data_IF_814604236923
#
_entry.id   IF_814604236923
#
_cell.length_a   1.000
_cell.length_b   1.000
_cell.length_c   1.000
_cell.angle_alpha   90.00
_cell.angle_beta   90.00
_cell.angle_gamma   90.00
#
_symmetry.space_group_name_H-M   'P 1'
#
loop_
_entity.id
_entity.type
_entity.pdbx_description
1 polymer ?
#
# COMPACT_ATOMS: atom_id res chain seq x y z
N UNK A 1 -35.58 8.18 -16.13
CA UNK A 1 -33.88 8.47 -15.07
C UNK A 1 -33.55 9.64 -14.51
N UNK A 2 -33.71 10.00 -13.36
CA UNK A 2 -33.29 11.03 -12.67
C UNK A 2 -32.22 11.51 -13.60
N UNK A 3 -31.76 12.72 -13.87
CA UNK A 3 -30.97 13.71 -14.35
C UNK A 3 -30.44 14.16 -12.90
N UNK A 4 -29.19 14.38 -13.40
CA UNK A 4 -28.57 15.62 -12.02
C UNK A 4 -27.81 16.66 -12.73
N UNK A 5 -27.90 17.80 -12.12
CA UNK A 5 -26.90 18.76 -12.74
C UNK A 5 -25.55 19.21 -12.42
N UNK A 6 -24.70 18.86 -13.71
CA UNK A 6 -22.96 19.46 -12.91
C UNK A 6 -22.96 20.65 -13.55
N UNK A 7 -23.79 21.50 -13.41
CA UNK A 7 -23.19 23.08 -14.34
C UNK A 7 -22.16 23.61 -13.14
N UNK A 8 -21.04 24.71 -13.29
CA UNK A 8 -19.90 24.65 -12.55
C UNK A 8 -18.46 23.14 -12.29
N UNK A 9 -18.80 21.74 -12.38
CA UNK A 9 -17.99 20.99 -12.42
C UNK A 9 -17.63 20.66 -13.83
N UNK A 10 -16.55 19.99 -13.34
CA UNK A 10 -15.46 18.99 -14.13
C UNK A 10 -16.12 17.73 -13.72
N UNK A 11 -16.10 16.73 -15.33
CA UNK A 11 -16.20 15.54 -14.96
C UNK A 11 -14.87 14.96 -15.71
N UNK A 12 -14.23 14.08 -14.68
CA UNK A 12 -12.62 13.27 -15.38
C UNK A 12 -13.22 11.52 -14.82
N UNK A 13 -12.01 10.88 -15.97
CA UNK A 13 -11.87 9.94 -15.30
C UNK A 13 -11.26 9.90 -14.01
N UNK A 14 -11.40 8.56 -13.01
CA UNK A 14 -10.30 8.80 -11.40
C UNK A 14 -9.34 8.27 -11.74
N UNK A 15 -8.27 9.39 -11.21
CA UNK A 15 -6.93 8.99 -11.02
C UNK A 15 -6.60 7.54 -10.81
N UNK A 16 -5.23 7.21 -11.59
CA UNK A 16 -4.33 5.92 -11.64
C UNK A 16 -3.02 6.83 -10.95
N UNK A 17 -2.98 5.69 -9.55
CA UNK A 17 -1.69 5.46 -8.66
C UNK A 17 -0.98 3.99 -9.45
N UNK A 18 -0.08 4.66 -10.29
CA UNK A 18 1.03 3.08 -10.74
C UNK A 18 2.51 2.73 -9.85
N UNK A 19 2.41 3.54 -8.57
CA UNK A 19 3.45 3.04 -7.75
C UNK A 19 3.22 3.00 -6.12
N UNK A 20 3.01 2.36 -5.37
CA UNK A 20 2.75 2.07 -3.72
C UNK A 20 2.86 1.29 -3.31
N UNK A 21 3.02 1.17 -1.85
CA UNK A 21 3.45 -0.16 -1.17
C UNK A 21 2.09 0.20 -0.06
N UNK A 22 1.13 -0.48 -0.36
CA UNK A 22 -0.07 -0.19 0.49
C UNK A 22 -0.14 -0.89 2.38
N UNK A 23 1.22 -1.43 2.57
CA UNK A 23 1.67 -1.94 3.95
C UNK A 23 2.62 -1.10 4.56
N UNK A 24 3.03 -0.59 3.67
CA UNK A 24 3.85 0.75 4.28
C UNK A 24 3.45 2.18 4.92
N UNK A 25 2.02 1.91 4.87
CA UNK A 25 1.01 3.56 5.46
C UNK A 25 0.92 3.42 7.07
N UNK A 26 1.16 2.68 7.52
CA UNK A 26 1.76 2.79 9.10
C UNK A 26 3.13 3.52 9.41
N UNK A 27 3.87 3.63 8.15
CA UNK A 27 5.23 4.12 8.37
C UNK A 27 5.57 5.55 8.03
N UNK A 28 4.38 6.56 8.05
CA UNK A 28 4.24 7.81 7.59
C UNK A 28 4.56 8.26 8.62
N UNK A 29 5.49 9.59 8.74
CA UNK A 29 6.06 10.24 9.39
C UNK A 29 7.00 9.75 10.78
N UNK A 30 7.22 8.44 10.31
CA UNK A 30 8.41 8.18 10.72
C UNK A 30 9.77 7.58 10.49
N UNK A 31 10.74 7.78 10.68
CA UNK A 31 12.44 7.70 10.19
C UNK A 31 12.26 8.35 9.44
N UNK A 32 11.76 9.97 8.99
CA UNK A 32 12.16 11.51 7.96
C UNK A 32 13.49 11.19 8.29
N UNK A 33 14.23 11.95 7.22
CA UNK A 33 15.75 12.24 6.83
C UNK A 33 16.73 11.54 6.58
N UNK A 34 15.75 10.44 6.69
CA UNK A 34 17.42 9.15 6.75
C UNK A 34 17.69 8.91 5.35
N UNK A 35 18.93 8.33 5.08
CA UNK A 35 19.71 7.76 3.67
C UNK A 35 18.68 6.43 3.47
N UNK A 36 18.32 5.91 2.50
CA UNK A 36 17.26 4.91 2.20
C UNK A 36 17.80 3.36 2.84
N UNK A 37 19.50 3.40 2.48
CA UNK A 37 19.59 2.35 3.29
C UNK A 37 19.88 1.85 4.81
N UNK A 38 19.35 2.85 5.41
CA UNK A 38 19.23 3.34 6.34
C UNK A 38 17.26 3.11 7.12
N UNK A 39 17.00 3.77 6.22
CA UNK A 39 15.33 3.73 6.08
C UNK A 39 15.20 2.19 6.22
N UNK A 40 15.74 1.57 5.43
CA UNK A 40 15.11 0.26 4.96
C UNK A 40 15.66 -0.75 6.58
N UNK A 41 16.86 -0.86 6.75
CA UNK A 41 17.33 -2.08 7.89
C UNK A 41 16.71 -1.29 8.94
N UNK A 42 16.62 0.44 9.49
CA UNK A 42 16.77 0.49 10.26
C UNK A 42 14.91 0.79 10.88
N UNK A 43 14.55 1.34 10.14
CA UNK A 43 12.68 1.92 9.93
C UNK A 43 12.27 0.38 9.20
N UNK A 44 12.07 0.22 7.84
CA UNK A 44 11.04 -0.41 7.05
C UNK A 44 10.49 -1.77 7.31
N UNK A 45 12.23 -2.56 7.38
CA UNK A 45 12.19 -4.15 7.49
C UNK A 45 12.14 -4.57 9.24
N UNK A 46 12.10 -3.58 10.14
CA UNK A 46 11.54 -4.23 11.49
C UNK A 46 10.11 -3.72 11.61
N UNK A 47 9.82 -3.11 11.10
CA UNK A 47 8.40 -2.72 11.12
C UNK A 47 7.53 -3.65 10.24
N UNK A 48 8.02 -4.17 9.08
CA UNK A 48 6.94 -5.06 8.15
C UNK A 48 7.35 -6.37 8.60
N UNK A 49 7.72 -6.86 9.46
CA UNK A 49 8.41 -8.02 9.74
C UNK A 49 7.62 -8.56 11.30
N UNK A 50 7.14 -7.01 11.78
CA UNK A 50 6.49 -6.94 13.10
C UNK A 50 4.64 -7.20 12.55
N UNK A 51 4.66 -6.61 11.35
CA UNK A 51 3.37 -7.04 10.78
C UNK A 51 2.80 -8.60 10.30
N UNK A 52 1.57 -8.38 10.95
CA UNK A 52 0.73 -9.76 10.58
C UNK A 52 -0.52 -9.57 10.01
N UNK A 53 -1.65 -10.39 9.39
CA UNK A 53 -2.75 -10.20 8.71
C UNK A 53 -3.47 -9.29 8.96
N UNK A 54 -3.64 -9.07 10.19
CA UNK A 54 -4.50 -8.10 10.30
C UNK A 54 -4.02 -6.75 10.74
N UNK A 55 -3.17 -6.51 10.91
CA UNK A 55 -2.30 -5.09 11.50
C UNK A 55 -1.78 -4.98 9.53
N UNK A 56 -1.77 -5.73 8.83
CA UNK A 56 -1.38 -5.56 6.86
C UNK A 56 -2.48 -4.81 6.65
N UNK A 57 -3.43 -5.50 6.77
CA UNK A 57 -5.27 -5.29 6.63
C UNK A 57 -5.47 -3.96 7.12
N UNK A 58 -5.08 -3.54 8.35
CA UNK A 58 -5.16 -2.16 8.87
C UNK A 58 -4.01 -1.17 8.15
N UNK A 59 -3.34 -1.72 7.83
CA UNK A 59 -2.29 -0.70 6.96
C UNK A 59 -2.46 -0.23 5.20
N UNK A 60 -3.12 -1.56 5.10
CA UNK A 60 -3.25 -1.38 3.26
C UNK A 60 -5.06 -0.45 3.32
N UNK A 61 -5.55 -1.02 4.68
CA UNK A 61 -6.85 0.04 4.35
C UNK A 61 -6.80 1.51 4.98
N UNK A 62 -5.58 1.75 5.68
CA UNK A 62 -5.45 3.27 5.75
C UNK A 62 -4.77 3.86 4.24
N UNK A 63 -3.78 3.24 3.97
CA UNK A 63 -3.21 3.75 2.65
C UNK A 63 -4.55 3.96 1.88
N UNK A 64 -5.39 2.99 1.32
CA UNK A 64 -6.26 3.13 0.15
C UNK A 64 -7.50 4.17 0.01
N UNK A 65 -7.66 4.06 1.69
CA UNK A 65 -9.05 5.69 2.53
C UNK A 65 -8.17 6.50 1.95
N UNK A 66 -6.85 6.95 2.22
CA UNK A 66 -6.04 8.00 1.78
C UNK A 66 -6.00 8.07 0.13
N UNK A 67 -6.13 7.35 -0.58
CA UNK A 67 -5.67 7.26 -2.08
C UNK A 67 -7.50 7.71 -2.87
N UNK A 68 -8.23 6.72 -2.32
CA UNK A 68 -9.80 6.64 -2.36
C UNK A 68 -10.32 8.30 -2.07
N UNK A 69 -9.72 8.74 -0.89
CA UNK A 69 -10.11 10.49 -0.73
C UNK A 69 -9.44 11.75 -1.77
N UNK A 70 -8.64 10.94 -2.44
CA UNK A 70 -7.60 12.41 -3.45
C UNK A 70 -8.66 11.70 -5.06
N UNK A 71 -9.46 10.62 -5.03
CA UNK A 71 -10.12 10.90 -6.17
C UNK A 71 -9.22 9.51 -6.98
N UNK A 72 -8.63 8.47 -6.66
CA UNK A 72 -8.25 7.92 -7.30
C UNK A 72 -9.20 6.17 -7.21
N UNK A 73 -8.95 5.99 -8.11
CA UNK A 73 -9.90 4.54 -8.57
C UNK A 73 -9.20 3.43 -8.70
N UNK A 74 -8.02 3.51 -9.20
CA UNK A 74 -7.46 2.42 -9.60
C UNK A 74 -5.90 2.69 -9.19
N UNK A 75 -5.21 1.22 -8.37
CA UNK A 75 -4.47 1.45 -8.23
C UNK A 75 -2.55 0.55 -8.58
N UNK A 76 -1.72 0.32 -8.51
CA UNK A 76 -0.50 -0.66 -8.77
C UNK A 76 -0.27 -0.53 -7.18
N UNK A 77 -0.04 -2.12 -6.69
CA UNK A 77 0.82 -1.84 -5.67
C UNK A 77 2.04 -3.06 -5.56
N UNK A 78 3.17 -2.67 -5.26
CA UNK A 78 3.70 -4.07 -4.75
C UNK A 78 4.25 -4.10 -3.14
N UNK A 79 3.86 -5.33 -2.64
CA UNK A 79 3.88 -5.92 -1.57
C UNK A 79 5.24 -6.37 -1.17
N UNK A 80 6.04 -6.52 -0.36
CA UNK A 80 7.15 -7.31 0.05
C UNK A 80 6.35 -8.56 1.18
N UNK A 81 6.54 -9.36 0.39
CA UNK A 81 6.01 -10.31 0.89
C UNK A 81 6.72 -11.68 1.33
N UNK A 82 7.61 -11.12 2.24
CA UNK A 82 8.50 -12.23 2.98
C UNK A 82 8.35 -11.49 4.33
N UNK A 83 8.94 -12.17 5.37
CA UNK A 83 8.24 -13.54 5.31
C UNK A 83 7.21 -14.27 6.12
N UNK A 84 6.06 -12.85 6.12
CA UNK A 84 4.82 -13.46 6.57
C UNK A 84 3.98 -13.66 5.44
N UNK A 85 3.57 -14.65 5.06
CA UNK A 85 2.52 -14.68 3.95
C UNK A 85 0.96 -13.81 4.30
N UNK A 86 0.63 -14.21 5.39
CA UNK A 86 -0.53 -13.80 6.04
C UNK A 86 -0.51 -12.04 5.57
N UNK A 87 0.48 -11.33 5.83
CA UNK A 87 0.56 -9.58 5.64
C UNK A 87 -0.28 -9.31 4.24
N UNK A 88 0.41 -10.53 3.10
CA UNK A 88 -0.36 -10.27 1.62
C UNK A 88 -1.97 -10.70 2.04
N UNK A 89 -2.03 -11.60 2.63
CA UNK A 89 -3.72 -12.08 3.00
C UNK A 89 -4.06 -10.77 3.44
N UNK A 90 -4.04 -10.13 4.09
CA UNK A 90 -4.08 -8.79 4.98
C UNK A 90 -4.64 -7.57 3.67
N UNK A 91 -3.11 -7.18 3.10
CA UNK A 91 -3.76 -6.15 1.78
C UNK A 91 -4.92 -6.80 0.82
N UNK A 92 -4.46 -7.97 0.75
CA UNK A 92 -5.69 -8.66 -0.25
C UNK A 92 -7.09 -8.17 -0.08
N UNK A 93 -7.61 -8.82 1.38
CA UNK A 93 -8.46 -8.43 2.37
C UNK A 93 -9.07 -6.93 2.24
N UNK A 94 -8.51 -5.84 2.27
CA UNK A 94 -8.24 -4.34 2.00
C UNK A 94 -9.32 -3.85 0.83
N UNK A 95 -7.97 -4.27 0.27
CA UNK A 95 -7.97 -3.65 -1.29
C UNK A 95 -9.47 -4.41 -1.79
N UNK A 96 -10.00 -5.65 -1.38
CA UNK A 96 -11.61 -6.53 -2.10
C UNK A 96 -12.23 -5.55 -1.84
N UNK A 97 -12.30 -5.31 0.05
CA UNK A 97 -13.34 -4.33 0.93
C UNK A 97 -13.31 -3.42 0.72
N UNK A 98 -12.45 -2.52 -0.22
CA UNK A 98 -12.39 -1.48 -0.68
C UNK A 98 -13.12 -0.82 -1.85
N UNK A 99 -13.39 -2.51 -2.68
CA UNK A 99 -13.70 -2.03 -4.43
C UNK A 99 -12.70 -0.88 -5.16
N UNK A 100 -11.62 -0.80 -4.84
CA UNK A 100 -11.09 0.03 -5.92
C UNK A 100 -10.09 -0.96 -6.85
N UNK A 101 -10.15 -0.65 -8.29
CA UNK A 101 -9.54 -1.55 -9.00
C UNK A 101 -7.94 -1.46 -8.62
N UNK A 102 -6.92 -2.83 -8.78
CA UNK A 102 -6.06 -2.77 -7.72
C UNK A 102 -5.17 -3.90 -8.75
N UNK A 103 -3.70 -3.46 -9.21
CA UNK A 103 -2.88 -4.46 -9.40
C UNK A 103 -1.98 -4.92 -8.10
N UNK A 104 -1.67 -5.85 -7.47
CA UNK A 104 -1.23 -6.12 -6.25
C UNK A 104 -0.28 -7.32 -6.98
N UNK A 105 1.21 -7.15 -6.84
CA UNK A 105 2.46 -7.75 -7.11
C UNK A 105 3.23 -7.80 -5.65
N UNK A 106 3.55 -9.39 -5.60
CA UNK A 106 4.43 -9.58 -4.60
C UNK A 106 6.12 -9.22 -5.04
N UNK A 107 6.41 -8.50 -4.45
CA UNK A 107 8.28 -8.43 -4.78
C UNK A 107 9.10 -9.44 -4.13
N UNK A 108 9.85 -10.21 -5.19
CA UNK A 108 10.63 -11.31 -5.11
C UNK A 108 12.01 -10.47 -5.18
N UNK A 109 12.71 -10.80 -3.82
CA UNK A 109 13.99 -10.27 -4.36
C UNK A 109 14.93 -11.33 -4.01
N UNK A 110 15.50 -11.31 -5.14
CA UNK A 110 16.89 -12.50 -5.37
C UNK A 110 19.01 -12.29 -4.40
N UNK A 111 18.67 -11.17 -3.81
CA UNK A 111 19.95 -10.39 -3.33
C UNK A 111 19.63 -10.85 -1.78
N UNK A 112 20.15 -11.99 -1.11
CA UNK A 112 20.64 -12.44 0.00
C UNK A 112 21.69 -11.18 0.70
N UNK A 113 21.51 -9.91 0.85
CA UNK A 113 22.06 -8.94 1.57
C UNK A 113 22.10 -9.72 3.16
N UNK A 114 23.15 -9.75 4.30
CA UNK A 114 23.11 -10.00 5.45
C UNK A 114 22.35 -9.33 6.08
N UNK A 115 21.70 -8.26 5.82
CA UNK A 115 20.35 -7.58 6.65
C UNK A 115 19.07 -8.08 6.10
N UNK A 116 18.46 -9.36 5.00
CA UNK A 116 17.64 -9.17 4.87
C UNK A 116 17.63 -10.62 5.52
N UNK A 117 16.30 -10.93 6.75
CA UNK A 117 16.06 -11.90 6.87
C UNK A 117 15.55 -13.12 5.64
N UNK A 118 16.01 -14.24 5.91
CA UNK A 118 15.59 -15.31 5.06
C UNK A 118 14.28 -15.84 5.36
#
# INVERSE_FOLDING_TARGET
TPRRSLAGRLVMPGLVNCHTHLSNGVLRGLYDEMPLEVWFSKGMWPVLDGLNGRNGEAAAALSLLELMSMGVTTTATGEIGAPNPDLLDGVLNSVERSGIRALVSRIAMDSADESSPS
#
